data_IF_076966903079
#
_entry.id   IF_076966903079
#
_cell.length_a   1.000
_cell.length_b   1.000
_cell.length_c   1.000
_cell.angle_alpha   90.00
_cell.angle_beta   90.00
_cell.angle_gamma   90.00
#
_symmetry.space_group_name_H-M   'P 1'
#
loop_
_entity.id
_entity.type
_entity.pdbx_description
1 polymer ?
#
# COMPACT_ATOMS: atom_id res chain seq x y z
N UNK A 1 11.74 2.37 -17.08
CA UNK A 1 10.23 1.45 -17.56
C UNK A 1 10.00 1.22 -16.04
N UNK A 2 8.67 1.47 -15.49
CA UNK A 2 8.14 2.06 -14.35
C UNK A 2 8.04 0.76 -13.79
N UNK A 3 8.49 0.27 -13.11
CA UNK A 3 8.52 -1.16 -12.40
C UNK A 3 7.13 -0.84 -10.93
N UNK A 4 6.31 -1.38 -11.02
CA UNK A 4 5.43 -1.89 -10.12
C UNK A 4 5.39 -2.91 -9.61
N UNK A 5 5.09 -2.85 -8.30
CA UNK A 5 4.93 -4.05 -7.22
C UNK A 5 3.75 -4.33 -6.57
N UNK A 6 3.32 -5.64 -6.59
CA UNK A 6 1.91 -5.99 -5.85
C UNK A 6 3.05 -6.62 -4.50
N UNK A 7 2.14 -6.21 -3.27
CA UNK A 7 2.95 -6.99 -2.20
C UNK A 7 1.90 -7.16 -1.01
N UNK A 8 2.38 -7.81 -0.24
CA UNK A 8 2.06 -7.45 1.50
C UNK A 8 2.81 -6.90 2.36
N UNK A 9 1.58 -6.18 3.42
CA UNK A 9 2.24 -5.35 4.30
C UNK A 9 3.49 -5.05 4.46
N UNK A 10 4.51 -6.42 4.57
CA UNK A 10 5.72 -6.23 4.74
C UNK A 10 6.78 -6.23 3.42
N UNK A 11 5.96 -6.13 2.28
CA UNK A 11 7.06 -6.11 0.93
C UNK A 11 6.78 -4.22 0.86
N UNK A 12 5.94 -3.59 1.45
CA UNK A 12 5.75 -2.26 1.08
C UNK A 12 6.89 -1.45 2.30
N UNK A 13 7.15 -1.74 3.13
CA UNK A 13 8.26 -1.23 4.22
C UNK A 13 9.74 -1.85 3.41
N UNK A 14 10.07 -2.84 3.27
CA UNK A 14 10.48 -2.90 1.83
C UNK A 14 11.37 -2.22 0.44
N UNK A 15 9.75 -2.17 -0.04
CA UNK A 15 9.87 -1.11 -1.41
C UNK A 15 10.28 0.19 -0.85
N UNK A 16 10.07 0.99 0.32
CA UNK A 16 10.27 2.26 0.43
C UNK A 16 11.54 2.42 0.59
N UNK A 17 12.05 1.13 1.16
CA UNK A 17 13.81 1.35 1.44
C UNK A 17 14.50 1.44 0.19
N UNK A 18 14.33 0.48 -0.83
CA UNK A 18 14.56 0.36 -2.06
C UNK A 18 14.44 1.51 -3.26
N UNK A 19 13.25 2.08 -2.99
CA UNK A 19 13.07 3.26 -3.66
C UNK A 19 14.00 4.59 -3.51
N UNK A 20 14.33 4.33 -2.26
CA UNK A 20 15.27 6.00 -1.86
C UNK A 20 17.08 5.25 -2.41
N UNK A 21 16.90 3.96 -2.02
CA UNK A 21 18.58 3.20 -2.54
C UNK A 21 18.58 3.57 -3.76
N UNK A 22 17.20 2.98 -4.68
CA UNK A 22 17.47 3.16 -6.06
C UNK A 22 16.16 4.23 -6.92
N UNK A 23 16.33 4.87 -6.93
CA UNK A 23 15.16 6.03 -7.47
C UNK A 23 14.73 5.87 -8.84
N UNK A 24 15.64 5.98 -9.39
CA UNK A 24 15.40 5.33 -11.36
C UNK A 24 14.68 3.75 -11.42
N UNK A 25 14.91 3.25 -10.59
CA UNK A 25 14.89 1.65 -10.87
C UNK A 25 13.60 0.81 -10.10
N UNK A 26 12.91 2.05 -9.30
CA UNK A 26 11.97 1.02 -8.92
C UNK A 26 11.02 2.61 -9.01
N UNK A 27 9.41 2.19 -9.09
CA UNK A 27 8.41 3.07 -9.18
C UNK A 27 7.51 3.27 -8.25
N UNK A 28 6.14 2.73 -8.13
CA UNK A 28 5.27 2.35 -6.97
C UNK A 28 5.25 0.80 -6.56
N UNK A 29 4.69 1.39 -5.27
CA UNK A 29 4.17 -0.41 -4.35
C UNK A 29 2.39 -0.17 -4.45
N UNK A 30 1.71 -1.06 -4.96
CA UNK A 30 0.42 -1.39 -5.27
C UNK A 30 0.05 -2.37 -4.56
N UNK A 31 -0.86 -2.49 -3.78
CA UNK A 31 -1.42 -3.21 -2.95
C UNK A 31 -2.84 -3.06 -2.70
N UNK A 32 -3.33 -4.73 -2.99
CA UNK A 32 -4.64 -5.09 -4.19
C UNK A 32 -5.69 -5.14 -2.73
N UNK A 33 -7.04 -5.11 -2.99
CA UNK A 33 -7.46 -6.09 -1.74
C UNK A 33 -7.58 -7.18 -1.83
N UNK A 34 -7.76 -8.03 -0.39
CA UNK A 34 -7.29 -9.16 -0.05
C UNK A 34 -8.86 -10.01 -0.81
N UNK A 35 -9.55 -9.51 -0.68
CA UNK A 35 -10.80 -10.31 -1.05
C UNK A 35 -11.39 -8.83 -2.00
N UNK A 36 -11.00 -9.09 -3.42
CA UNK A 36 -11.30 -8.25 -4.75
C UNK A 36 -12.47 -9.21 -5.00
N UNK A 37 -13.43 -8.01 -5.18
CA UNK A 37 -14.67 -8.51 -5.75
C UNK A 37 -14.21 -8.76 -7.78
N UNK A 38 -14.57 -10.17 -7.62
CA UNK A 38 -13.85 -10.90 -9.11
C UNK A 38 -14.68 -10.00 -10.45
N UNK A 39 -14.54 -8.77 -10.28
CA UNK A 39 -15.28 -7.77 -11.35
C UNK A 39 -14.66 -7.27 -12.09
N UNK A 40 -14.96 -6.65 -13.60
CA UNK A 40 -13.81 -6.35 -14.24
C UNK A 40 -13.44 -5.45 -13.90
N UNK A 41 -14.21 -4.16 -13.00
CA UNK A 41 -13.59 -2.91 -12.60
C UNK A 41 -12.13 -3.33 -11.87
N UNK A 42 -12.16 -4.16 -10.97
CA UNK A 42 -10.91 -4.46 -10.60
C UNK A 42 -9.81 -4.24 -11.23
N UNK A 43 -9.39 -4.81 -12.30
CA UNK A 43 -8.81 -4.84 -13.25
C UNK A 43 -8.21 -3.88 -13.60
N UNK A 44 -9.56 -3.09 -14.43
CA UNK A 44 -9.50 -1.87 -14.89
C UNK A 44 -8.80 -0.74 -14.63
N UNK A 45 -8.92 -1.17 -12.88
CA UNK A 45 -8.41 0.30 -11.73
C UNK A 45 -7.13 0.06 -11.94
N UNK A 46 -6.55 -1.14 -11.72
CA UNK A 46 -5.01 -1.51 -11.81
C UNK A 46 -4.39 -1.41 -13.25
N UNK A 47 -4.76 -1.60 -14.27
CA UNK A 47 -4.28 -1.15 -15.90
C UNK A 47 -4.52 0.50 -15.99
N UNK A 48 -5.69 1.05 -15.16
CA UNK A 48 -5.32 2.75 -15.08
C UNK A 48 -4.11 2.83 -14.35
N UNK A 49 -3.96 2.18 -12.98
CA UNK A 49 -2.52 2.89 -12.40
C UNK A 49 -1.16 2.76 -12.81
N UNK A 50 -1.14 1.75 -13.17
CA UNK A 50 -0.46 0.80 -14.19
C UNK A 50 0.41 2.29 -15.32
N UNK A 51 -0.91 2.51 -16.09
CA UNK A 51 -0.85 3.18 -17.10
C UNK A 51 -0.83 5.03 -16.64
N UNK A 52 -0.97 5.27 -15.41
CA UNK A 52 -0.69 6.77 -14.80
C UNK A 52 0.50 7.02 -15.20
N UNK A 53 0.55 8.34 -14.93
CA UNK A 53 1.62 9.48 -14.83
C UNK A 53 2.01 9.87 -13.16
N UNK A 54 1.21 9.07 -12.56
CA UNK A 54 0.94 9.20 -10.77
C UNK A 54 2.40 9.16 -10.24
N UNK A 55 2.86 10.09 -9.59
CA UNK A 55 4.02 10.21 -8.90
C UNK A 55 3.85 9.81 -7.13
N UNK A 56 2.96 9.36 -6.91
CA UNK A 56 2.70 8.15 -5.79
C UNK A 56 2.97 6.99 -5.96
N UNK A 57 4.36 6.84 -4.99
CA UNK A 57 5.05 5.49 -4.48
C UNK A 57 4.45 4.76 -3.59
N UNK A 58 2.77 4.97 -3.42
CA UNK A 58 2.15 3.61 -2.67
C UNK A 58 1.03 3.90 -2.77
N UNK A 59 0.28 3.16 -3.21
CA UNK A 59 -1.32 3.37 -3.28
C UNK A 59 -1.71 2.10 -3.14
N UNK A 60 -2.72 1.98 -2.48
CA UNK A 60 -3.74 0.77 -1.92
C UNK A 60 -5.03 0.95 -2.67
N UNK A 61 -5.65 -0.51 -2.76
CA UNK A 61 -6.88 -0.06 -3.54
C UNK A 61 -7.66 -1.62 -2.73
N UNK A 62 -8.61 -1.01 -2.20
CA UNK A 62 -9.70 -1.58 -1.30
C UNK A 62 -11.33 -0.74 -1.64
N UNK A 63 -11.98 -1.93 -1.70
CA UNK A 63 -13.39 -1.91 -2.02
C UNK A 63 -13.93 -0.88 -3.23
N UNK A 64 -12.88 -1.40 -4.46
CA UNK A 64 -13.02 -0.90 -5.68
C UNK A 64 -12.73 0.92 -5.48
N UNK A 65 -11.89 1.24 -4.21
CA UNK A 65 -11.66 2.54 -4.06
C UNK A 65 -10.30 2.54 -3.84
N UNK A 66 -9.07 4.02 -4.93
CA UNK A 66 -7.80 4.18 -4.46
C UNK A 66 -7.88 4.56 -3.40
N UNK A 67 -6.61 4.40 -2.78
CA UNK A 67 -6.22 4.89 -1.66
C UNK A 67 -4.32 5.24 -1.62
N UNK A 68 -4.23 6.74 -1.16
CA UNK A 68 -2.88 7.09 -1.07
C UNK A 68 -2.56 7.18 0.13
N UNK A 69 -1.20 6.41 0.59
CA UNK A 69 -0.46 7.00 1.85
C UNK A 69 -0.02 8.43 2.10
N UNK A 70 -0.35 8.84 2.96
CA UNK A 70 -0.04 9.85 3.49
C UNK A 70 0.52 10.05 5.17
N UNK A 71 1.59 10.57 5.79
CA UNK A 71 1.77 10.86 6.79
C UNK A 71 1.01 12.12 7.23
N UNK A 72 0.28 12.14 8.50
CA UNK A 72 -0.51 12.88 9.67
C UNK A 72 0.06 12.98 10.59
N UNK A 73 0.14 14.25 10.89
CA UNK A 73 0.23 14.71 12.74
C UNK A 73 -0.88 13.54 13.50
N UNK A 74 -0.78 12.89 14.35
CA UNK A 74 -1.83 12.66 14.82
C UNK A 74 -2.61 13.86 15.63
N UNK A 75 -3.67 13.95 15.55
CA UNK A 75 -5.07 14.71 16.66
C UNK A 75 -4.61 14.60 17.57
N UNK A 76 -4.90 15.49 18.26
CA UNK A 76 -5.54 14.76 20.19
C UNK A 76 -6.31 13.79 19.61
N UNK A 77 -5.74 12.46 20.28
CA UNK A 77 -6.17 11.31 20.26
C UNK A 77 -6.50 11.25 22.11
N UNK A 78 -8.08 11.33 22.03
CA UNK A 78 -8.71 10.35 22.75
C UNK A 78 -8.47 9.31 23.05
N UNK A 79 -8.04 8.11 22.53
CA UNK A 79 -7.47 6.54 22.31
C UNK A 79 -5.82 6.34 22.44
N UNK A 80 -4.90 6.94 23.09
CA UNK A 80 -3.54 6.35 22.94
C UNK A 80 -3.74 5.17 24.03
N UNK A 81 -4.92 5.18 24.76
CA UNK A 81 -5.06 3.92 25.93
C UNK A 81 -5.19 2.35 25.84
N UNK A 82 -5.51 1.95 24.43
CA UNK A 82 -4.78 0.65 24.01
C UNK A 82 -3.52 0.33 23.73
N UNK A 83 -2.80 -0.06 24.54
CA UNK A 83 -1.14 -0.85 24.26
C UNK A 83 -1.92 -1.54 23.67
N UNK A 84 -1.00 -2.15 22.19
CA UNK A 84 -0.62 -3.18 21.53
C UNK A 84 -0.75 -4.11 22.39
N UNK A 85 -1.59 -5.25 22.55
CA UNK A 85 -1.39 -6.44 23.22
C UNK A 85 -0.20 -7.28 22.61
N UNK A 86 0.99 -7.50 22.93
CA UNK A 86 1.79 -8.49 22.53
C UNK A 86 1.27 -9.64 22.26
N UNK A 87 0.11 -10.11 22.50
CA UNK A 87 -0.21 -11.52 22.80
C UNK A 87 -1.04 -12.07 21.40
N UNK A 88 -1.24 -11.81 19.91
CA UNK A 88 -1.47 -12.38 18.72
C UNK A 88 -0.08 -12.82 18.13
N UNK A 89 1.25 -12.84 18.39
CA UNK A 89 2.01 -13.64 18.41
C UNK A 89 2.97 -14.98 18.61
N UNK A 90 1.80 -15.76 18.62
CA UNK A 90 1.98 -16.97 18.75
C UNK A 90 0.80 -18.13 18.02
N UNK A 91 1.24 -18.17 16.64
CA UNK A 91 1.07 -19.70 16.38
C UNK A 91 2.18 -20.26 14.94
N UNK A 92 2.75 -21.17 15.86
CA UNK A 92 4.39 -21.35 14.76
C UNK A 92 2.91 -22.36 13.78
#
# INVERSE_FOLDING_TARGET
MISFRLGKVSFGVFGRTLQVEYPDALGACIDLDPAPDETLSSLDMLVKEICSSSLETEVAFRKGVRRVARLVKPGASEDLQNPLSLNQMLLI
#
